data_IF_040194022735
#
_entry.id   IF_040194022735
#
_cell.length_a   1.000
_cell.length_b   1.000
_cell.length_c   1.000
_cell.angle_alpha   90.00
_cell.angle_beta   90.00
_cell.angle_gamma   90.00
#
_symmetry.space_group_name_H-M   'P 1'
#
loop_
_entity.id
_entity.type
_entity.pdbx_description
1 polymer ?
#
# COMPACT_ATOMS: atom_id res chain seq x y z
N UNK A 1 -36.58 38.02 10.86
CA UNK A 1 -35.93 37.30 9.86
C UNK A 1 -35.63 36.49 8.88
N UNK A 2 -35.63 34.90 10.29
CA UNK A 2 -35.06 33.64 9.48
C UNK A 2 -36.44 32.31 9.51
N UNK A 3 -37.48 32.85 9.86
CA UNK A 3 -38.77 32.22 9.85
C UNK A 3 -39.04 32.40 8.17
N UNK A 4 -38.94 33.58 7.23
CA UNK A 4 -39.69 33.11 6.05
C UNK A 4 -38.60 32.63 4.83
N UNK A 5 -37.11 32.27 5.20
CA UNK A 5 -36.47 31.25 4.61
C UNK A 5 -36.55 30.00 4.51
N UNK A 6 -36.99 29.33 5.71
CA UNK A 6 -37.86 27.86 5.99
C UNK A 6 -38.75 27.93 5.12
N UNK A 7 -39.61 28.85 4.92
CA UNK A 7 -41.00 28.60 4.34
C UNK A 7 -40.66 28.38 2.42
N UNK A 8 -39.97 28.96 2.29
CA UNK A 8 -39.48 29.36 0.52
C UNK A 8 -38.92 28.18 0.03
N UNK A 9 -38.03 27.17 0.97
CA UNK A 9 -37.74 26.20 1.09
C UNK A 9 -37.92 24.92 0.85
N UNK A 10 -39.27 24.92 1.82
CA UNK A 10 -40.16 24.05 1.79
C UNK A 10 -41.39 23.64 0.88
N UNK A 11 -41.56 25.08 0.04
CA UNK A 11 -42.51 25.57 -1.17
C UNK A 11 -41.99 25.03 -2.24
N UNK A 12 -40.37 25.12 -2.32
CA UNK A 12 -39.72 25.01 -3.85
C UNK A 12 -39.29 23.45 -4.07
N UNK A 13 -39.10 23.06 -2.79
CA UNK A 13 -39.29 21.08 -2.90
C UNK A 13 -40.43 20.66 -3.25
N UNK A 14 -41.52 20.91 -2.10
CA UNK A 14 -42.80 20.46 -2.64
C UNK A 14 -43.66 21.04 -4.10
N UNK A 15 -43.28 21.89 -4.45
CA UNK A 15 -43.81 22.30 -5.79
C UNK A 15 -43.15 21.72 -7.22
N UNK A 16 -41.53 21.71 -7.05
CA UNK A 16 -40.94 20.44 -7.42
C UNK A 16 -41.60 18.81 -7.38
N UNK A 17 -41.44 18.36 -6.54
CA UNK A 17 -42.28 16.99 -6.18
C UNK A 17 -43.61 16.90 -6.93
N UNK A 18 -44.70 18.33 -6.62
CA UNK A 18 -46.10 18.10 -7.53
C UNK A 18 -46.08 18.45 -8.94
N UNK A 19 -44.80 18.87 -9.52
CA UNK A 19 -44.64 19.04 -10.73
C UNK A 19 -44.00 17.76 -11.89
N UNK A 20 -43.77 16.54 -10.96
CA UNK A 20 -43.30 15.32 -11.36
C UNK A 20 -44.65 14.43 -11.34
N UNK A 21 -45.68 14.83 -11.36
CA UNK A 21 -46.78 14.23 -10.97
C UNK A 21 -47.75 14.44 -12.37
N UNK A 22 -47.67 15.57 -12.94
CA UNK A 22 -48.32 16.26 -14.27
C UNK A 22 -47.62 15.56 -15.41
N UNK A 23 -46.91 14.21 -15.33
CA UNK A 23 -46.52 14.05 -16.76
C UNK A 23 -46.79 12.02 -16.54
N UNK A 24 -47.43 11.96 -16.35
CA UNK A 24 -47.94 10.25 -16.43
C UNK A 24 -47.61 9.18 -15.36
N UNK A 25 -46.47 9.50 -14.66
CA UNK A 25 -45.80 8.91 -13.59
C UNK A 25 -46.42 8.15 -12.98
N UNK A 26 -46.86 7.04 -13.04
CA UNK A 26 -46.97 5.48 -12.15
C UNK A 26 -46.51 5.91 -10.78
N UNK A 27 -47.48 5.01 -9.82
CA UNK A 27 -46.57 4.98 -8.70
C UNK A 27 -45.39 4.00 -8.46
N UNK A 28 -45.39 3.24 -9.43
CA UNK A 28 -44.53 2.19 -9.96
C UNK A 28 -43.62 2.66 -10.32
N UNK A 29 -43.26 4.01 -11.15
CA UNK A 29 -42.11 4.38 -12.05
C UNK A 29 -41.49 5.44 -11.11
N UNK A 30 -42.26 5.92 -10.06
CA UNK A 30 -41.62 6.73 -9.21
C UNK A 30 -40.60 6.04 -7.97
N UNK A 31 -41.38 4.49 -7.51
CA UNK A 31 -40.55 3.42 -6.69
C UNK A 31 -39.50 3.35 -7.52
N UNK A 32 -39.44 2.66 -9.12
CA UNK A 32 -38.56 2.02 -9.17
C UNK A 32 -37.33 3.11 -9.65
N UNK A 33 -37.88 4.13 -10.32
CA UNK A 33 -36.52 5.50 -9.62
C UNK A 33 -35.74 5.18 -8.71
N UNK A 34 -36.58 5.62 -7.56
CA UNK A 34 -35.52 5.42 -6.15
C UNK A 34 -34.81 4.93 -5.90
N UNK A 35 -35.46 3.60 -6.49
CA UNK A 35 -34.73 1.87 -6.24
C UNK A 35 -33.50 1.72 -7.13
N UNK A 36 -33.95 2.52 -8.33
CA UNK A 36 -32.54 2.73 -9.52
C UNK A 36 -31.69 3.51 -8.91
N UNK A 37 -31.94 4.34 -8.73
CA UNK A 37 -30.86 5.92 -7.55
C UNK A 37 -30.00 5.20 -6.73
N UNK A 38 -30.92 4.14 -5.70
CA UNK A 38 -30.32 3.91 -4.53
C UNK A 38 -29.43 2.73 -4.78
N UNK A 39 -29.56 2.14 -5.83
CA UNK A 39 -28.35 0.24 -6.30
C UNK A 39 -27.30 1.64 -7.26
N UNK A 40 -27.73 2.83 -7.52
CA UNK A 40 -26.58 3.36 -8.76
C UNK A 40 -25.81 4.27 -7.36
N UNK A 41 -26.31 4.90 -6.42
CA UNK A 41 -25.14 5.21 -5.44
C UNK A 41 -24.41 4.11 -4.80
N UNK A 42 -25.14 3.18 -4.17
CA UNK A 42 -23.75 2.09 -3.55
C UNK A 42 -23.06 1.87 -4.61
N UNK A 43 -23.74 1.46 -5.61
CA UNK A 43 -22.60 1.21 -6.80
C UNK A 43 -21.57 2.41 -6.92
N UNK A 44 -21.98 3.24 -7.09
CA UNK A 44 -21.07 4.62 -6.96
C UNK A 44 -19.82 4.29 -6.09
N UNK A 45 -20.43 4.21 -4.32
CA UNK A 45 -19.76 4.27 -3.21
C UNK A 45 -18.91 3.31 -2.96
N UNK A 46 -19.29 1.65 -4.15
CA UNK A 46 -18.71 1.15 -3.79
C UNK A 46 -16.97 0.74 -4.69
N UNK A 47 -17.50 1.45 -6.13
CA UNK A 47 -16.75 1.32 -7.14
C UNK A 47 -15.76 2.85 -7.09
N UNK A 48 -16.03 3.98 -6.48
CA UNK A 48 -15.36 5.13 -6.52
C UNK A 48 -13.51 4.75 -5.97
N UNK A 49 -12.86 5.30 -6.97
CA UNK A 49 -11.59 5.36 -6.31
C UNK A 49 -11.06 5.90 -5.27
N UNK A 50 -10.32 5.05 -4.25
CA UNK A 50 -9.74 5.64 -3.42
C UNK A 50 -8.35 5.98 -3.17
N UNK A 51 -7.95 7.14 -2.01
CA UNK A 51 -6.73 6.55 -1.53
C UNK A 51 -5.99 5.18 -0.60
N UNK A 52 -4.93 4.19 -1.12
CA UNK A 52 -4.41 3.29 -0.14
C UNK A 52 -3.44 3.86 -0.07
N UNK A 53 -3.03 3.25 1.36
CA UNK A 53 -1.76 3.18 2.31
C UNK A 53 -1.47 2.01 2.40
N UNK A 54 -0.23 1.43 1.47
CA UNK A 54 0.13 -0.37 1.93
C UNK A 54 0.86 0.75 3.30
N UNK A 55 1.21 -0.98 4.06
CA UNK A 55 1.96 -0.86 4.62
C UNK A 55 2.69 -2.26 4.75
N UNK A 56 3.78 -2.55 4.44
CA UNK A 56 4.94 -3.91 4.80
C UNK A 56 5.70 -3.91 5.78
N UNK A 57 5.33 -4.82 6.84
CA UNK A 57 6.20 -5.36 8.04
C UNK A 57 6.71 -7.14 7.36
N UNK A 58 7.99 -6.47 7.68
CA UNK A 58 8.31 -7.78 6.77
C UNK A 58 9.92 -8.54 7.77
N UNK A 59 10.43 -9.67 8.36
CA UNK A 59 11.33 -10.41 8.63
C UNK A 59 12.28 -10.97 7.31
N UNK A 60 13.57 -10.51 6.81
CA UNK A 60 14.36 -10.91 5.66
C UNK A 60 15.69 -10.63 5.72
N UNK A 61 16.28 -11.06 5.26
CA UNK A 61 18.12 -11.21 5.56
C UNK A 61 18.38 -10.29 4.04
N UNK A 62 17.57 -10.08 2.96
CA UNK A 62 17.77 -9.49 1.71
C UNK A 62 16.76 -8.15 1.80
N UNK A 63 16.88 -7.03 0.93
CA UNK A 63 16.51 -6.46 0.34
C UNK A 63 16.30 -5.30 -0.01
N UNK A 64 16.12 -4.73 -1.21
CA UNK A 64 16.68 -3.61 -1.81
C UNK A 64 16.09 -2.64 -2.06
N UNK A 65 16.38 -1.11 -2.42
CA UNK A 65 15.70 0.33 -2.67
C UNK A 65 16.60 1.16 -3.92
N UNK A 66 15.79 1.67 -4.19
CA UNK A 66 16.37 2.41 -5.10
C UNK A 66 15.55 3.88 -4.96
N UNK A 67 16.61 4.36 -3.87
CA UNK A 67 16.41 5.77 -3.49
C UNK A 67 15.69 7.05 -4.11
N UNK A 68 14.86 7.50 -3.23
CA UNK A 68 14.12 8.74 -4.13
C UNK A 68 14.51 10.25 -3.45
N UNK A 69 15.10 10.31 -2.57
CA UNK A 69 15.39 11.76 -1.96
C UNK A 69 16.86 11.31 -0.96
N UNK A 70 17.23 12.43 -0.88
CA UNK A 70 19.19 12.23 -0.28
C UNK A 70 18.83 12.77 1.49
N UNK A 71 17.57 13.32 1.70
CA UNK A 71 17.25 14.13 2.93
C UNK A 71 16.81 12.69 4.06
N UNK A 72 16.22 11.55 3.44
CA UNK A 72 15.77 10.67 4.38
C UNK A 72 16.94 9.60 4.17
N UNK A 73 17.63 9.02 2.79
CA UNK A 73 18.57 8.27 2.86
C UNK A 73 19.98 8.63 3.57
N UNK A 74 19.77 9.24 4.97
CA UNK A 74 21.14 9.64 5.61
C UNK A 74 21.40 8.61 6.78
N UNK A 75 22.46 7.70 7.03
CA UNK A 75 22.81 6.96 7.53
C UNK A 75 23.38 7.21 8.54
N UNK A 76 23.71 6.89 10.05
CA UNK A 76 24.70 7.12 10.96
C UNK A 76 25.42 5.44 10.70
N UNK A 77 26.93 5.84 10.38
CA UNK A 77 27.54 4.57 9.86
C UNK A 77 28.40 4.61 11.29
N UNK A 78 28.40 2.88 11.81
CA UNK A 78 29.24 3.03 12.75
C UNK A 78 31.10 3.24 13.02
N UNK A 79 31.56 3.25 14.39
CA UNK A 79 33.29 3.20 13.90
C UNK A 79 33.54 2.26 13.69
N UNK A 80 33.18 1.16 13.76
CA UNK A 80 33.63 -0.10 14.08
C UNK A 80 33.50 -0.81 12.43
N UNK A 81 32.60 -0.23 11.95
CA UNK A 81 32.16 -0.50 10.30
C UNK A 81 33.30 -0.34 9.81
N UNK A 82 33.43 -1.13 8.13
CA UNK A 82 34.50 -1.18 7.30
C UNK A 82 33.69 -0.33 6.10
N UNK A 83 34.08 0.20 5.66
CA UNK A 83 33.54 1.36 4.07
C UNK A 83 34.62 1.00 3.53
N UNK A 84 34.73 0.25 2.04
CA UNK A 84 35.00 -0.22 1.00
C UNK A 84 34.35 0.82 -0.07
N UNK A 85 35.26 1.41 -0.75
CA UNK A 85 34.93 2.63 -1.78
C UNK A 85 36.12 2.59 -2.52
N UNK A 86 35.51 2.61 -4.13
CA UNK A 86 36.60 2.35 -4.97
C UNK A 86 36.78 2.12 -6.36
N UNK A 87 35.66 1.73 -6.83
CA UNK A 87 35.44 1.46 -8.33
C UNK A 87 34.76 2.29 -9.41
N UNK A 88 35.95 2.99 -9.92
CA UNK A 88 35.70 4.09 -10.80
C UNK A 88 35.65 2.93 -12.09
N UNK A 89 34.44 3.32 -13.11
CA UNK A 89 34.58 2.26 -14.21
C UNK A 89 35.41 2.41 -15.11
N UNK A 90 36.36 2.92 -15.29
CA UNK A 90 37.85 2.96 -15.82
C UNK A 90 38.28 1.46 -15.16
N UNK A 91 37.81 1.38 -13.81
CA UNK A 91 39.00 -0.42 -13.47
C UNK A 91 38.52 -1.73 -13.55
N UNK A 92 36.86 -1.39 -13.92
CA UNK A 92 36.00 -2.50 -14.71
C UNK A 92 36.27 -2.94 -16.28
N UNK A 93 37.37 -2.10 -16.73
CA UNK A 93 37.22 -2.12 -18.22
C UNK A 93 38.51 -2.65 -18.40
N UNK A 94 39.44 -2.92 -17.43
CA UNK A 94 40.64 -3.21 -17.17
C UNK A 94 40.78 -5.26 -16.60
N UNK A 95 40.35 -6.03 -17.82
CA UNK A 95 40.27 -7.18 -17.54
C UNK A 95 41.59 -7.62 -16.31
N UNK A 96 42.49 -7.20 -16.65
CA UNK A 96 44.21 -7.58 -15.95
C UNK A 96 43.77 -6.99 -14.29
N UNK A 97 42.98 -6.09 -13.90
CA UNK A 97 42.92 -5.78 -12.97
C UNK A 97 41.88 -6.14 -11.54
N UNK A 98 42.44 -7.03 -10.61
CA UNK A 98 41.29 -7.53 -9.73
C UNK A 98 40.45 -6.39 -9.13
N UNK A 99 38.93 -6.34 -8.88
CA UNK A 99 37.93 -5.12 -8.42
C UNK A 99 38.03 -4.89 -6.99
N UNK A 100 38.73 -6.05 -6.35
CA UNK A 100 38.60 -6.00 -5.21
C UNK A 100 40.28 -5.63 -4.57
N UNK A 101 41.64 -5.40 -5.72
CA UNK A 101 42.72 -4.93 -5.24
C UNK A 101 42.35 -3.36 -5.52
N UNK A 102 41.50 -2.69 -6.07
CA UNK A 102 40.85 -1.12 -6.06
C UNK A 102 40.03 -0.55 -5.11
N UNK A 103 39.75 -1.32 -4.64
CA UNK A 103 38.54 -0.69 -3.35
C UNK A 103 39.39 -0.12 -2.56
N UNK A 104 39.06 1.42 -2.30
CA UNK A 104 40.41 1.81 -1.07
C UNK A 104 39.62 1.78 0.22
N UNK A 105 40.05 1.61 0.83
CA UNK A 105 39.76 1.63 2.59
C UNK A 105 39.55 3.00 3.12
N UNK A 106 38.09 3.15 3.17
CA UNK A 106 37.97 4.63 3.60
C UNK A 106 38.41 5.14 4.90
N UNK A 107 39.46 5.28 5.59
CA UNK A 107 39.72 5.68 6.73
C UNK A 107 38.67 6.40 7.55
N UNK A 108 37.44 6.46 8.00
CA UNK A 108 36.95 6.73 9.02
C UNK A 108 36.85 6.76 10.61
N UNK A 109 37.87 6.39 11.29
CA UNK A 109 38.36 6.07 12.80
C UNK A 109 37.80 7.20 13.59
N UNK A 110 37.39 8.34 13.30
CA UNK A 110 36.70 9.99 14.29
C UNK A 110 35.89 10.23 14.18
N UNK A 111 34.82 10.02 14.94
CA UNK A 111 33.67 11.62 15.38
C UNK A 111 32.01 10.71 14.42
N UNK A 112 30.97 11.25 14.21
CA UNK A 112 29.97 10.97 14.03
C UNK A 112 29.98 10.72 12.62
N UNK A 113 29.71 9.59 11.90
CA UNK A 113 30.08 9.82 10.42
C UNK A 113 28.69 9.13 10.22
N UNK A 114 28.40 9.88 9.02
CA UNK A 114 27.22 9.81 8.25
C UNK A 114 27.13 9.39 6.91
N UNK A 115 26.86 8.64 6.29
CA UNK A 115 26.78 8.43 4.67
C UNK A 115 25.33 9.18 4.39
N UNK A 116 25.49 9.66 3.40
CA UNK A 116 24.39 10.86 2.58
C UNK A 116 24.15 10.16 1.24
N UNK A 117 22.95 9.51 0.86
CA UNK A 117 22.78 8.65 -0.47
C UNK A 117 22.20 9.37 -1.48
N UNK A 118 22.72 9.67 -2.58
CA UNK A 118 22.25 10.22 -3.93
C UNK A 118 20.47 9.87 -3.79
N UNK A 119 19.86 10.74 -4.58
CA UNK A 119 18.91 9.94 -5.23
C UNK A 119 19.19 9.05 -6.58
N UNK A 120 18.11 8.05 -7.07
CA UNK A 120 18.60 7.47 -8.04
C UNK A 120 19.25 5.96 -7.81
N UNK A 121 20.31 5.78 -6.36
CA UNK A 121 20.93 5.09 -5.98
C UNK A 121 20.68 3.77 -5.50
N UNK A 122 20.93 2.49 -6.35
CA UNK A 122 20.37 1.00 -5.49
C UNK A 122 21.26 0.84 -4.51
N UNK A 123 20.46 0.30 -3.40
CA UNK A 123 21.30 0.15 -1.78
C UNK A 123 20.26 -1.34 -1.97
N UNK A 124 21.45 -2.30 -1.46
CA UNK A 124 21.02 -3.64 -0.92
C UNK A 124 21.75 -3.82 0.33
N UNK A 125 20.40 -4.25 1.13
CA UNK A 125 20.89 -4.66 2.78
C UNK A 125 20.84 -6.08 2.88
N UNK A 126 21.44 -6.77 3.36
CA UNK A 126 21.94 -8.11 3.41
C UNK A 126 22.82 -8.48 4.67
N UNK A 127 22.17 -9.46 5.35
CA UNK A 127 22.57 -10.29 6.15
C UNK A 127 23.59 -11.64 6.21
N UNK A 128 24.47 -11.32 5.87
CA UNK A 128 25.24 -12.94 6.20
C UNK A 128 26.05 -13.38 7.27
N UNK A 129 24.91 -14.47 7.99
CA UNK A 129 24.80 -15.26 8.73
C UNK A 129 26.44 -16.17 9.08
N UNK A 130 27.16 -16.53 8.06
CA UNK A 130 28.41 -17.63 8.17
C UNK A 130 29.48 -16.59 8.58
N UNK A 131 29.17 -15.19 8.40
CA UNK A 131 30.84 -14.55 8.96
C UNK A 131 30.09 -13.31 9.95
N UNK A 132 29.20 -13.79 10.48
CA UNK A 132 28.60 -12.87 11.11
C UNK A 132 28.06 -11.40 10.73
N UNK A 133 28.24 -10.77 9.43
CA UNK A 133 28.09 -9.21 8.87
C UNK A 133 26.94 -8.81 8.69
N UNK A 134 26.79 -7.39 8.54
CA UNK A 134 25.85 -6.85 8.21
C UNK A 134 26.29 -6.15 6.94
N UNK A 135 25.89 -6.08 5.89
CA UNK A 135 26.54 -5.53 4.61
C UNK A 135 25.14 -4.55 3.88
N UNK A 136 25.95 -3.51 3.84
CA UNK A 136 25.06 -2.55 2.47
C UNK A 136 25.86 -2.13 1.54
N UNK A 137 25.35 -2.34 0.47
CA UNK A 137 26.13 -1.99 -0.68
C UNK A 137 25.17 -1.14 -1.46
N UNK A 138 26.22 -0.47 -1.83
CA UNK A 138 25.48 1.53 -2.67
C UNK A 138 26.02 1.23 -3.74
N UNK A 139 25.31 1.56 -5.17
CA UNK A 139 25.87 1.09 -6.75
C UNK A 139 24.87 2.40 -6.95
N UNK A 140 25.79 2.64 -8.50
CA UNK A 140 25.37 3.90 -8.79
C UNK A 140 24.89 3.72 -10.39
N UNK A 141 23.63 3.60 -11.02
CA UNK A 141 23.37 2.92 -12.32
C UNK A 141 24.54 3.48 -13.55
N UNK A 142 25.08 4.86 -13.56
CA UNK A 142 26.18 4.62 -14.07
C UNK A 142 27.40 4.84 -13.08
N UNK A 143 28.36 3.21 -13.46
CA UNK A 143 29.18 3.00 -12.81
C UNK A 143 30.25 3.95 -13.00
N UNK A 144 30.22 4.35 -14.54
CA UNK A 144 31.83 4.92 -15.02
C UNK A 144 32.16 6.38 -14.25
N UNK A 145 30.72 7.31 -14.00
CA UNK A 145 30.92 8.48 -13.72
C UNK A 145 30.54 8.31 -12.58
N UNK A 146 29.51 8.07 -11.79
CA UNK A 146 28.70 8.12 -11.06
C UNK A 146 28.83 8.45 -9.71
N UNK A 147 28.57 9.15 -8.63
CA UNK A 147 28.47 8.75 -6.95
C UNK A 147 27.94 8.26 -6.07
N UNK A 148 27.52 7.38 -5.30
CA UNK A 148 26.77 6.78 -4.65
C UNK A 148 26.14 7.88 -3.22
N UNK A 149 27.04 9.00 -2.83
CA UNK A 149 26.53 10.44 -2.41
C UNK A 149 27.61 10.29 -1.57
N UNK A 150 28.08 10.68 -0.35
CA UNK A 150 28.80 11.73 0.21
C UNK A 150 28.51 10.89 2.00
N UNK A 151 30.39 10.68 2.25
CA UNK A 151 30.72 10.27 3.63
C UNK A 151 30.61 11.81 4.32
N UNK A 152 29.90 12.72 5.19
CA UNK A 152 29.83 13.59 5.75
C UNK A 152 30.51 13.00 7.36
N UNK A 153 31.83 13.76 8.14
CA UNK A 153 32.76 13.50 9.17
C UNK A 153 32.91 15.11 9.60
N UNK A 154 32.98 14.93 10.67
CA UNK A 154 33.17 16.55 11.81
C UNK A 154 33.76 17.47 10.78
N UNK A 155 34.75 17.16 9.73
CA UNK A 155 35.71 18.28 9.50
C UNK A 155 35.66 18.28 7.75
N UNK A 156 33.85 17.84 7.76
CA UNK A 156 33.76 17.79 6.09
C UNK A 156 33.32 17.15 5.52
N UNK A 157 32.72 16.99 4.10
CA UNK A 157 31.97 16.21 3.50
C UNK A 157 33.27 15.74 1.98
N UNK A 158 33.49 14.07 2.32
CA UNK A 158 33.89 13.71 0.91
C UNK A 158 32.75 12.76 0.27
N UNK A 159 33.32 13.00 -0.84
CA UNK A 159 32.43 12.22 -2.22
C UNK A 159 33.00 11.15 -2.10
N UNK A 160 31.52 9.87 -2.15
CA UNK A 160 32.24 8.05 -2.45
C UNK A 160 32.23 7.81 -3.75
N UNK A 161 32.74 6.96 -4.33
CA UNK A 161 32.70 6.13 -5.33
C UNK A 161 31.07 5.76 -6.19
N UNK A 162 31.39 5.29 -7.30
CA UNK A 162 29.84 4.84 -7.94
C UNK A 162 29.75 3.41 -7.18
N UNK A 163 30.77 3.02 -6.33
CA UNK A 163 29.99 1.18 -5.62
C UNK A 163 31.02 1.74 -4.30
N UNK A 164 30.25 1.38 -3.53
CA UNK A 164 30.17 1.05 -2.01
C UNK A 164 29.75 0.07 -1.51
N UNK A 165 30.75 -0.66 -0.53
CA UNK A 165 30.20 -1.21 0.50
C UNK A 165 30.59 -1.34 2.07
N UNK A 166 29.25 -0.93 2.67
CA UNK A 166 29.56 -0.97 4.07
C UNK A 166 29.23 -1.70 4.71
N UNK A 167 30.58 -2.69 5.58
CA UNK A 167 30.13 -3.99 6.52
C UNK A 167 30.07 -3.66 7.84
N UNK A 168 29.44 -3.87 8.14
CA UNK A 168 29.39 -3.99 9.53
C UNK A 168 29.22 -5.28 10.48
N UNK A 169 29.99 -5.20 11.74
CA UNK A 169 29.27 -6.33 13.18
C UNK A 169 28.14 -6.76 13.28
N UNK A 170 27.73 -7.24 13.65
CA UNK A 170 26.11 -7.73 14.02
C UNK A 170 26.25 -7.61 15.01
N UNK A 171 27.02 -7.17 16.10
CA UNK A 171 27.26 -7.22 17.60
C UNK A 171 26.02 -5.99 18.23
N UNK A 172 25.28 -5.34 17.56
CA UNK A 172 24.71 -4.23 18.20
C UNK A 172 22.98 -3.95 17.07
N UNK A 173 22.33 -3.25 17.65
CA UNK A 173 20.95 -3.12 17.02
C UNK A 173 21.52 -1.97 15.84
N UNK A 174 20.95 -1.87 14.57
CA UNK A 174 21.07 -0.83 14.07
C UNK A 174 19.70 -0.59 13.45
N UNK A 175 19.74 0.73 12.78
CA UNK A 175 18.75 1.66 12.16
C UNK A 175 18.71 2.52 11.06
N UNK A 176 17.74 2.32 9.68
CA UNK A 176 18.42 2.96 8.68
C UNK A 176 17.04 3.28 8.06
N UNK A 177 16.41 4.82 8.70
CA UNK A 177 15.48 5.42 7.78
C UNK A 177 16.01 5.24 6.31
N UNK A 178 14.34 5.31 5.53
CA UNK A 178 14.52 5.30 3.96
C UNK A 178 13.89 5.69 2.87
N UNK A 179 14.10 6.30 1.64
CA UNK A 179 13.03 6.58 0.98
C UNK A 179 13.36 6.54 -0.45
N UNK A 180 12.42 5.46 -0.69
CA UNK A 180 12.55 4.59 -2.20
C UNK A 180 11.46 3.88 -2.49
N UNK A 181 11.88 3.30 -3.94
CA UNK A 181 11.44 2.00 -4.30
C UNK A 181 11.79 1.03 -3.85
N UNK A 182 11.12 -0.06 -3.44
CA UNK A 182 11.66 -1.00 -2.23
C UNK A 182 11.10 -2.16 -3.25
N UNK A 183 12.24 -3.79 -2.56
CA UNK A 183 11.77 -4.86 -3.06
C UNK A 183 12.85 -5.78 -1.43
N UNK A 184 11.68 -6.21 -1.29
CA UNK A 184 11.67 -7.09 -0.16
C UNK A 184 11.62 -8.18 -0.12
N UNK A 185 12.68 -9.24 0.38
CA UNK A 185 13.28 -10.44 -0.43
C UNK A 185 13.72 -10.73 -1.66
N UNK A 186 14.36 -11.54 -1.90
CA UNK A 186 14.90 -11.33 -3.17
C UNK A 186 14.68 -13.88 -3.87
N UNK A 187 14.53 -13.57 -4.74
CA UNK A 187 14.83 -15.36 -5.42
C UNK A 187 15.66 -16.11 -5.48
N UNK A 188 15.00 -17.28 -4.65
CA UNK A 188 16.15 -18.51 -4.56
C UNK A 188 16.90 -18.98 -5.59
N UNK A 189 17.98 -18.34 -5.88
CA UNK A 189 19.27 -19.02 -6.57
C UNK A 189 19.65 -19.88 -5.93
N UNK A 190 20.66 -20.37 -6.87
CA UNK A 190 21.64 -21.37 -6.46
C UNK A 190 22.85 -20.92 -5.18
N UNK A 191 22.82 -19.29 -5.26
CA UNK A 191 23.55 -18.47 -4.90
C UNK A 191 23.05 -17.63 -3.73
N UNK A 192 21.23 -17.99 -3.74
CA UNK A 192 20.91 -16.97 -2.01
C UNK A 192 20.99 -17.73 -1.08
N UNK A 193 21.53 -17.40 0.12
CA UNK A 193 21.21 -17.26 1.35
C UNK A 193 20.34 -17.01 1.77
N UNK A 194 19.31 -15.93 1.50
CA UNK A 194 18.71 -14.90 1.85
C UNK A 194 17.24 -14.70 1.52
N UNK A 195 16.57 -14.77 2.06
CA UNK A 195 14.93 -14.85 1.62
C UNK A 195 14.44 -13.82 2.21
N UNK A 196 12.89 -13.81 2.35
CA UNK A 196 11.59 -13.24 3.11
C UNK A 196 11.53 -14.28 3.91
N UNK A 197 11.65 -14.23 5.57
CA UNK A 197 11.01 -15.17 6.20
C UNK A 197 9.86 -14.91 6.83
N UNK A 198 9.45 -14.18 7.40
CA UNK A 198 7.69 -14.08 7.40
C UNK A 198 7.04 -12.25 7.15
N UNK A 199 6.38 -12.50 6.81
CA UNK A 199 5.42 -10.47 7.38
C UNK A 199 4.58 -10.87 6.91
N UNK A 200 3.68 -9.31 6.24
CA UNK A 200 2.50 -9.21 6.36
C UNK A 200 2.54 -7.65 5.21
N UNK A 201 1.38 -7.62 4.75
CA UNK A 201 0.60 -6.43 4.01
C UNK A 201 -0.27 -6.18 4.48
N UNK A 202 -0.64 -4.75 5.15
CA UNK A 202 -1.66 -4.26 5.54
C UNK A 202 -1.98 -2.89 4.61
N UNK A 203 -3.44 -2.93 4.23
CA UNK A 203 -3.98 -1.91 3.50
C UNK A 203 -5.01 -1.04 4.28
N UNK A 204 -4.70 -0.02 4.27
CA UNK A 204 -5.55 0.97 5.02
C UNK A 204 -6.13 1.87 4.01
N UNK A 205 -7.24 1.93 4.12
CA UNK A 205 -7.98 3.14 2.51
C UNK A 205 -8.65 3.55 3.16
N UNK A 206 -8.85 4.86 2.86
CA UNK A 206 -9.94 6.45 3.16
C UNK A 206 -11.09 6.09 2.83
N UNK A 207 -11.70 6.41 3.40
CA UNK A 207 -13.14 7.17 3.21
C UNK A 207 -13.59 8.06 2.23
N UNK A 208 -14.77 7.57 1.25
CA UNK A 208 -15.28 8.61 0.11
C UNK A 208 -15.45 9.24 0.67
N UNK A 209 -16.05 9.78 1.73
CA UNK A 209 -16.85 11.29 2.13
C UNK A 209 -16.30 12.11 3.28
N UNK A 210 -15.11 10.78 4.00
CA UNK A 210 -14.83 11.53 5.35
C UNK A 210 -13.53 11.13 5.27
N UNK A 211 -12.52 11.57 6.56
CA UNK A 211 -11.46 11.53 6.80
C UNK A 211 -11.11 10.34 7.37
N UNK A 212 -11.68 9.08 8.24
CA UNK A 212 -11.99 8.03 8.85
C UNK A 212 -10.94 6.94 7.63
N UNK A 213 -10.16 6.41 8.22
CA UNK A 213 -9.18 5.21 7.73
C UNK A 213 -9.99 3.70 8.39
N UNK A 214 -9.36 2.61 7.61
CA UNK A 214 -10.15 1.36 8.01
C UNK A 214 -9.00 0.45 7.47
N UNK A 215 -9.13 -0.71 7.91
CA UNK A 215 -8.29 -1.67 7.34
C UNK A 215 -9.07 -2.31 6.34
N UNK A 216 -8.55 -2.16 4.85
CA UNK A 216 -9.24 -2.93 3.88
C UNK A 216 -8.61 -4.01 3.42
N UNK A 217 -7.54 -4.60 3.75
CA UNK A 217 -7.00 -5.90 3.53
C UNK A 217 -5.76 -6.34 4.58
N UNK A 218 -5.36 -7.33 4.35
CA UNK A 218 -4.07 -7.56 5.31
C UNK A 218 -3.62 -8.78 4.35
N UNK A 219 -2.73 -9.28 4.08
CA UNK A 219 -2.25 -10.30 3.49
C UNK A 219 -0.85 -10.88 4.36
N UNK A 220 -1.07 -12.16 5.07
CA UNK A 220 0.79 -12.62 5.24
C UNK A 220 1.24 -13.29 4.11
N UNK A 221 2.42 -13.05 4.33
CA UNK A 221 3.53 -12.77 3.66
C UNK A 221 4.49 -14.65 4.11
N UNK A 222 4.53 -15.41 3.03
CA UNK A 222 5.67 -16.44 3.49
C UNK A 222 6.71 -16.36 3.31
N UNK A 223 7.54 -17.32 3.21
CA UNK A 223 9.13 -17.76 3.50
C UNK A 223 9.09 -18.01 2.39
N UNK A 224 10.33 -16.97 1.00
CA UNK A 224 10.38 -17.22 0.14
C UNK A 224 9.60 -16.44 -0.67
N UNK A 225 8.84 -15.63 -0.13
CA UNK A 225 8.28 -14.36 -0.83
C UNK A 225 8.54 -13.04 -1.07
N UNK A 226 8.42 -12.73 -2.81
CA UNK A 226 9.20 -11.38 -2.97
C UNK A 226 8.33 -9.79 -3.14
N UNK A 227 8.36 -8.92 -2.32
CA UNK A 227 7.15 -7.92 -2.16
C UNK A 227 7.79 -6.49 -3.21
N UNK A 228 7.14 -6.15 -3.91
CA UNK A 228 7.45 -4.93 -4.63
C UNK A 228 5.95 -4.11 -4.71
N UNK A 229 5.77 -2.94 -4.88
CA UNK A 229 4.67 -2.00 -4.41
C UNK A 229 4.86 -1.18 -5.63
N UNK A 230 3.70 -1.00 -6.34
CA UNK A 230 3.14 -0.36 -7.43
C UNK A 230 2.18 0.72 -7.99
N UNK A 231 2.53 1.84 -8.19
CA UNK A 231 1.55 2.84 -8.72
C UNK A 231 0.54 2.41 -9.79
N UNK A 232 1.19 2.07 -10.53
CA UNK A 232 0.47 1.21 -11.46
C UNK A 232 1.39 -0.39 -12.35
N UNK A 233 0.43 -0.96 -12.28
CA UNK A 233 0.95 -2.25 -13.14
C UNK A 233 1.31 -2.45 -14.08
N UNK A 234 0.29 -1.84 -15.05
CA UNK A 234 0.42 -1.92 -16.43
C UNK A 234 1.45 -0.77 -17.03
N UNK A 235 2.11 -0.24 -16.42
CA UNK A 235 3.19 0.88 -16.91
C UNK A 235 4.41 0.10 -16.23
N UNK A 236 4.12 -0.84 -14.90
CA UNK A 236 5.14 -1.25 -14.36
C UNK A 236 6.00 0.03 -13.22
N UNK A 237 5.66 1.09 -12.82
CA UNK A 237 5.87 2.05 -12.12
C UNK A 237 5.88 1.63 -10.28
N UNK A 238 7.28 1.63 -9.98
CA UNK A 238 7.39 1.55 -9.00
C UNK A 238 6.81 2.40 -8.01
N UNK A 239 5.99 2.03 -6.17
CA UNK A 239 5.98 3.38 -5.47
C UNK A 239 7.12 3.73 -4.20
N UNK A 240 7.17 4.94 -4.54
CA UNK A 240 8.00 5.43 -3.66
C UNK A 240 7.18 5.50 -2.00
N UNK A 241 8.24 4.75 -1.49
CA UNK A 241 7.95 4.20 -0.11
C UNK A 241 8.87 4.96 1.06
N UNK A 242 8.20 5.48 2.21
CA UNK A 242 9.08 5.72 3.32
C UNK A 242 9.07 4.23 4.07
N UNK A 243 9.83 4.11 5.26
CA UNK A 243 10.33 3.06 5.73
C UNK A 243 11.59 3.16 6.82
N UNK A 244 11.75 1.75 7.51
CA UNK A 244 13.04 1.91 8.17
C UNK A 244 13.21 0.43 8.01
N UNK A 245 14.64 0.06 8.33
CA UNK A 245 15.47 -0.91 7.92
C UNK A 245 15.85 -1.21 9.99
N UNK A 246 15.43 -2.31 10.61
CA UNK A 246 15.79 -2.38 11.88
C UNK A 246 16.86 -3.56 11.60
N UNK A 247 17.73 -3.91 12.05
CA UNK A 247 18.75 -5.01 12.65
C UNK A 247 19.03 -4.84 14.05
N UNK A 248 18.66 -6.57 14.52
CA UNK A 248 18.90 -7.20 15.86
C UNK A 248 19.87 -7.91 15.80
N UNK A 249 20.91 -8.04 16.55
CA UNK A 249 21.99 -8.82 17.13
C UNK A 249 21.48 -10.76 16.31
N UNK A 250 22.36 -11.16 16.32
CA UNK A 250 22.21 -12.60 15.40
C UNK A 250 20.91 -12.66 14.93
N UNK A 251 20.20 -11.86 14.61
CA UNK A 251 18.59 -12.05 13.71
C UNK A 251 18.73 -11.45 12.54
N UNK A 252 17.58 -11.68 11.54
CA UNK A 252 17.50 -11.32 10.35
C UNK A 252 16.92 -9.60 10.92
N UNK A 253 17.05 -8.64 9.41
CA UNK A 253 16.42 -8.14 9.19
C UNK A 253 14.57 -7.45 9.67
N UNK A 254 14.32 -6.64 10.49
CA UNK A 254 12.94 -6.32 10.33
C UNK A 254 12.87 -5.12 9.38
N UNK A 255 11.81 -4.85 8.56
CA UNK A 255 11.39 -4.10 7.75
C UNK A 255 10.16 -3.58 8.13
N UNK A 256 9.88 -2.11 8.10
CA UNK A 256 8.63 -1.91 8.10
C UNK A 256 8.49 -0.37 7.01
N UNK A 257 7.84 -0.56 5.76
CA UNK A 257 7.60 0.69 4.98
C UNK A 257 5.97 0.96 4.64
N UNK A 258 5.81 2.26 4.15
CA UNK A 258 4.45 2.43 4.74
C UNK A 258 4.38 3.49 2.98
N UNK A 259 3.50 3.93 2.64
CA UNK A 259 3.31 4.93 1.32
C UNK A 259 2.20 4.34 0.66
N UNK A 260 1.36 5.49 -0.51
CA UNK A 260 0.36 5.38 -1.19
C UNK A 260 0.98 4.65 -2.30
N UNK A 261 -0.02 3.76 -2.35
CA UNK A 261 0.47 2.90 -3.92
C UNK A 261 -1.40 2.24 -4.25
N UNK A 262 -1.09 1.51 -5.11
CA UNK A 262 -2.30 1.22 -5.62
C UNK A 262 -2.60 -0.80 -4.99
N UNK A 263 -1.27 -1.12 -5.62
CA UNK A 263 -1.23 -2.68 -5.76
C UNK A 263 -0.16 -3.04 -4.68
N UNK A 264 0.01 -4.02 -4.08
CA UNK A 264 1.16 -4.80 -3.71
C UNK A 264 1.74 -6.36 -4.63
N UNK A 265 2.62 -6.27 -5.22
CA UNK A 265 2.92 -7.74 -6.02
C UNK A 265 3.34 -8.78 -5.24
N UNK A 266 3.35 -9.82 -5.15
CA UNK A 266 3.94 -10.55 -4.52
C UNK A 266 4.26 -12.55 -5.04
N UNK A 267 6.13 -12.08 -5.05
CA UNK A 267 6.33 -13.24 -6.14
C UNK A 267 6.35 -14.55 -5.19
N UNK A 268 6.25 -15.79 -5.72
CA UNK A 268 6.40 -16.76 -4.98
C UNK A 268 7.69 -17.83 -5.07
N UNK A 269 8.76 -17.99 -4.71
CA UNK A 269 9.87 -18.54 -4.90
C UNK A 269 10.34 -18.72 -6.39
N UNK A 270 10.24 -17.00 -7.21
CA UNK A 270 10.32 -17.03 -8.44
C UNK A 270 9.46 -17.30 -9.73
N UNK A 271 8.17 -17.35 -8.77
CA UNK A 271 7.43 -18.25 -9.71
C UNK A 271 5.97 -17.40 -9.78
N UNK A 272 4.64 -17.88 -10.41
CA UNK A 272 3.35 -17.74 -10.29
C UNK A 272 2.95 -16.50 -8.77
N UNK A 273 2.75 -15.64 -8.50
CA UNK A 273 2.50 -14.45 -7.60
C UNK A 273 1.20 -14.36 -7.51
N UNK A 274 0.88 -13.32 -6.49
CA UNK A 274 -0.72 -12.73 -6.47
C UNK A 274 -0.53 -11.30 -6.29
N UNK A 275 -1.13 -10.62 -6.56
CA UNK A 275 -1.93 -9.13 -6.20
C UNK A 275 -2.66 -8.63 -5.28
N UNK A 276 -1.66 -8.18 -4.05
CA UNK A 276 -2.21 -8.09 -2.70
C UNK A 276 -3.11 -6.58 -2.98
N UNK A 277 -4.26 -6.62 -3.10
CA UNK A 277 -5.34 -4.98 -3.52
C UNK A 277 -6.30 -5.34 -2.98
N UNK A 278 -6.88 -4.21 -2.14
CA UNK A 278 -8.03 -4.21 -1.40
C UNK A 278 -9.64 -4.46 -2.51
N UNK A 279 -10.15 -5.56 -1.57
CA UNK A 279 -11.08 -6.18 -1.86
C UNK A 279 -12.82 -5.40 -1.84
N UNK A 280 -13.68 -5.25 -2.44
CA UNK A 280 -15.12 -4.95 -2.61
C UNK A 280 -15.30 -5.49 -1.51
N UNK A 281 -14.87 -6.68 -1.23
CA UNK A 281 -16.16 -7.24 0.14
C UNK A 281 -15.64 -7.39 1.18
N UNK A 282 -14.43 -6.59 1.42
CA UNK A 282 -13.66 -5.98 2.58
C UNK A 282 -14.55 -4.55 2.61
N UNK A 283 -14.64 -3.28 1.89
CA UNK A 283 -15.82 -2.38 1.71
C UNK A 283 -16.68 -2.57 2.15
N UNK A 284 -17.56 -3.95 1.84
CA UNK A 284 -18.89 -4.26 2.07
C UNK A 284 -18.80 -4.32 3.68
N UNK A 285 -18.01 -4.90 4.33
CA UNK A 285 -18.62 -5.02 5.68
C UNK A 285 -17.16 -4.00 6.52
N UNK A 286 -16.19 -3.13 5.81
CA UNK A 286 -15.37 -2.20 7.26
C UNK A 286 -15.51 -0.93 6.57
N UNK A 287 -16.29 -0.28 5.54
CA UNK A 287 -16.58 0.61 4.87
C UNK A 287 -17.73 1.66 5.67
N UNK A 288 -17.63 2.38 6.61
CA UNK A 288 -18.98 2.98 7.41
C UNK A 288 -19.73 3.75 6.27
N UNK A 289 -19.11 4.25 5.20
CA UNK A 289 -20.63 4.65 4.30
C UNK A 289 -21.16 3.78 3.56
N UNK A 290 -20.78 2.45 3.29
CA UNK A 290 -21.23 1.39 2.82
C UNK A 290 -22.44 0.27 3.74
N UNK A 291 -21.73 0.30 5.04
CA UNK A 291 -22.33 0.31 6.13
C UNK A 291 -23.66 1.13 6.27
N UNK A 292 -23.15 2.22 6.01
CA UNK A 292 -24.55 3.33 6.61
C UNK A 292 -25.74 3.05 5.45
N UNK A 293 -25.10 2.87 4.22
CA UNK A 293 -26.40 2.82 2.78
C UNK A 293 -26.78 1.36 3.02
N UNK A 294 -25.74 0.36 3.14
CA UNK A 294 -26.75 -0.94 3.37
C UNK A 294 -27.57 -1.02 4.66
N UNK A 295 -27.24 -0.40 5.63
CA UNK A 295 -28.12 -0.78 6.68
C UNK A 295 -29.38 0.40 6.41
N UNK A 296 -29.52 1.37 5.97
CA UNK A 296 -30.30 1.90 5.35
C UNK A 296 -31.08 1.34 4.39
N UNK A 297 -30.85 0.74 3.62
CA UNK A 297 -31.64 0.20 2.65
C UNK A 297 -32.49 -1.20 3.08
N UNK A 298 -31.32 -1.65 3.86
CA UNK A 298 -31.93 -3.09 4.90
C UNK A 298 -33.71 -2.29 5.97
N UNK A 299 -33.49 -1.29 6.09
CA UNK A 299 -34.37 -0.56 6.85
C UNK A 299 -35.83 -0.36 5.57
N UNK A 300 -35.17 0.28 4.76
CA UNK A 300 -36.37 0.44 3.91
C UNK A 300 -37.18 -0.68 3.38
N UNK A 301 -36.24 -1.61 2.82
CA UNK A 301 -36.81 -3.53 2.84
C UNK A 301 -37.81 -3.70 3.70
N UNK A 302 -37.48 -4.05 5.07
CA UNK A 302 -38.08 -4.11 6.10
C UNK A 302 -39.07 -3.31 6.46
N UNK A 303 -39.32 -1.86 6.20
CA UNK A 303 -40.49 -1.17 5.93
C UNK A 303 -41.64 -1.58 5.07
N UNK A 304 -41.04 -1.94 3.78
CA UNK A 304 -42.10 -2.25 2.34
C UNK A 304 -42.65 -3.41 2.95
N UNK A 305 -42.11 -4.45 3.37
CA UNK A 305 -42.33 -5.98 3.86
C UNK A 305 -43.52 -5.85 4.73
N UNK A 306 -43.20 -5.10 6.22
CA UNK A 306 -44.05 -4.92 6.69
C UNK A 306 -45.02 -3.80 6.69
N UNK A 307 -45.13 -3.41 5.49
CA UNK A 307 -46.68 -2.39 4.90
C UNK A 307 -47.30 -3.71 4.10
N UNK A 308 -46.49 -4.39 3.56
CA UNK A 308 -47.35 -5.25 2.53
C UNK A 308 -47.79 -6.44 3.24
N UNK A 309 -47.38 -6.60 4.97
CA UNK A 309 -47.86 -7.75 5.79
C UNK A 309 -48.94 -6.88 6.43
N UNK A 310 -49.12 -5.91 7.02
CA UNK A 310 -50.21 -5.48 7.15
C UNK A 310 -51.26 -5.11 6.17
N UNK A 311 -50.77 -4.85 4.87
CA UNK A 311 -52.18 -4.65 3.90
C UNK A 311 -52.78 -6.13 3.38
N UNK A 312 -51.78 -6.80 4.08
CA UNK A 312 -52.74 -8.86 3.53
C UNK A 312 -53.38 -8.79 4.96
N UNK A 313 -53.01 -8.41 6.31
CA UNK A 313 -53.99 -9.15 7.29
C UNK A 313 -54.83 -8.05 7.19
N UNK A 314 -54.79 -6.68 7.17
CA UNK A 314 -56.27 -5.67 6.50
C UNK A 314 -56.66 -6.01 5.74
N UNK A 315 -56.43 -6.89 4.83
CA UNK A 315 -57.47 -7.11 3.35
C UNK A 315 -58.82 -7.17 3.63
N UNK A 316 -59.78 -6.56 3.30
CA UNK A 316 -61.25 -6.98 3.54
C UNK A 316 -61.52 -8.15 3.01
N UNK A 317 -61.82 -9.23 4.01
CA UNK A 317 -62.41 -10.47 2.82
C UNK A 317 -63.29 -10.76 2.13
N UNK A 318 -63.53 -9.66 0.89
CA UNK A 318 -64.21 -9.71 -0.61
C UNK A 318 -63.18 -9.85 -1.41
N UNK A 319 -62.05 -10.09 -1.54
CA UNK A 319 -61.44 -10.86 -2.28
C UNK A 319 -61.09 -12.27 -1.99
N UNK A 320 -61.40 -12.87 -0.78
CA UNK A 320 -61.47 -14.01 -0.91
C UNK A 320 -62.12 -15.02 -1.44
N UNK A 321 -63.65 -13.94 -1.36
CA UNK A 321 -64.73 -14.73 -2.02
C UNK A 321 -64.95 -15.24 -3.42
N UNK A 322 -63.92 -14.25 -4.61
CA UNK A 322 -63.72 -13.93 -5.66
C UNK A 322 -63.09 -15.49 -6.24
N UNK A 323 -61.77 -15.87 -5.58
CA UNK A 323 -61.35 -16.82 -5.69
C UNK A 323 -62.25 -18.67 -5.37
N UNK A 324 -63.04 -18.49 -4.55
CA UNK A 324 -63.82 -20.03 -4.49
C UNK A 324 -64.82 -19.84 -5.58
N UNK A 325 -65.61 -18.52 -5.79
CA UNK A 325 -66.52 -18.36 -7.15
C UNK A 325 -66.08 -19.25 -8.55
N UNK A 326 -64.91 -18.47 -8.87
CA UNK A 326 -63.98 -19.04 -10.22
C UNK A 326 -63.69 -20.53 -9.97
N UNK A 327 -63.51 -21.51 -8.72
CA UNK A 327 -62.93 -22.63 -9.00
C UNK A 327 -64.62 -23.80 -8.83
N UNK A 328 -65.63 -23.18 -8.65
CA UNK A 328 -67.01 -23.48 -8.88
C UNK A 328 -67.89 -23.62 -9.80
N UNK A 329 -67.51 -22.79 -11.12
CA UNK A 329 -67.83 -22.87 -12.03
C UNK A 329 -66.89 -23.16 -12.82
N UNK A 330 -66.00 -24.34 -12.85
CA UNK A 330 -65.20 -25.13 -13.92
C UNK A 330 -65.66 -26.54 -13.58
#
# INVERSE_FOLDING_TARGET
MSVLKNSAMRMFMVTRVKNLRGRGWTRKSVIFLILSGMVAALAYVLFADRVNIYTVSARTDVMSIVTADSTINQWRIPNDATVLSGITGEALMDPEQNPAEQMELVDYKTGENFIIVNPGIQVTFFVNHANSEFVITLEHPDFANGSVGYLERDLGRQELGSYVDVIMDQSRQLLFPFMGEVVIGDDVSTSVAATLLSGNIRIIEQELFGDVRYVSGEFELDQGDRVTLHNDIERNTNAVLRGFVRYEPNDSMYITTHGETTVARVERLGSAGYDAKTSLWKRFGNDPVVMALTSLYAIIFLMLEFTVMLRSLFAPKKEQIKAEEVVVER
#
